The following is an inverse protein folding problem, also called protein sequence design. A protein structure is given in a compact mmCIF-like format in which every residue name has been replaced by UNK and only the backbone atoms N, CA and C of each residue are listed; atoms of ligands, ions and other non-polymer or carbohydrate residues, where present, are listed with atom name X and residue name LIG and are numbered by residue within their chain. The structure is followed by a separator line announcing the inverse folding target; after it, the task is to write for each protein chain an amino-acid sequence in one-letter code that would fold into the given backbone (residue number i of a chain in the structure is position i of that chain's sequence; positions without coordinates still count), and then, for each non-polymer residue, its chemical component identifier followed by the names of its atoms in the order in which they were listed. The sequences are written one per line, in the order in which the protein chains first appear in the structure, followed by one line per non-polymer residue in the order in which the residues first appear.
data_IF_731714052803
#
_entry.id   IF_731714052803
#
_cell.length_a   1.000
_cell.length_b   1.000
_cell.length_c   1.000
_cell.angle_alpha   90.00
_cell.angle_beta   90.00
_cell.angle_gamma   90.00
#
_symmetry.space_group_name_H-M   'P 1'
#
loop_
_entity.id
_entity.type
_entity.pdbx_description
1 polymer ?
#
# COMPACT_ATOMS: atom_id res chain seq x y z
N UNK A 1 -5.89 -1.55 15.48
CA UNK A 1 -6.20 -1.82 13.87
C UNK A 1 -4.96 -2.78 13.19
N UNK A 2 -5.07 -3.55 12.28
CA UNK A 2 -3.99 -3.94 11.66
C UNK A 2 -3.99 -2.97 10.40
N UNK A 3 -2.19 -2.83 10.45
CA UNK A 3 -1.82 -1.54 9.48
C UNK A 3 -2.15 -1.94 7.95
N UNK A 4 -2.58 -2.81 7.73
CA UNK A 4 -3.36 -3.37 6.16
C UNK A 4 -4.50 -2.68 5.56
N UNK A 5 -5.50 -2.90 6.95
CA UNK A 5 -6.83 -2.30 7.08
C UNK A 5 -6.56 -0.80 7.34
N UNK A 6 -5.68 -0.09 7.69
CA UNK A 6 -5.42 1.20 8.47
C UNK A 6 -4.89 1.88 6.71
N UNK A 7 -3.65 1.35 6.22
CA UNK A 7 -3.46 1.30 4.85
C UNK A 7 -4.22 1.89 3.96
N UNK A 8 -5.76 1.04 3.35
CA UNK A 8 -6.84 0.98 3.28
C UNK A 8 -7.58 1.68 3.17
N UNK A 9 -7.78 2.09 4.61
CA UNK A 9 -8.74 3.39 4.97
C UNK A 9 -8.36 4.45 4.36
N UNK A 10 -6.46 4.80 5.04
CA UNK A 10 -6.37 6.36 5.28
C UNK A 10 -5.37 6.81 3.90
N UNK A 11 -4.63 5.87 3.26
CA UNK A 11 -4.01 5.66 2.23
C UNK A 11 -4.71 5.55 0.58
N UNK A 12 -5.55 4.54 0.86
CA UNK A 12 -5.78 4.07 -0.86
C UNK A 12 -7.15 5.17 -1.35
N UNK A 13 -7.27 5.17 -2.49
CA UNK A 13 -8.74 5.32 -3.17
C UNK A 13 -9.63 4.41 -2.97
N UNK A 14 -11.17 4.92 -2.61
CA UNK A 14 -12.11 4.11 -2.56
C UNK A 14 -11.81 2.95 -3.68
N UNK A 15 -12.07 3.41 -4.63
CA UNK A 15 -12.33 2.63 -6.34
C UNK A 15 -11.16 1.23 -5.97
N UNK A 16 -9.81 1.86 -5.70
CA UNK A 16 -8.66 1.04 -5.59
C UNK A 16 -9.20 -0.28 -4.49
N UNK A 17 -9.50 0.25 -3.11
CA UNK A 17 -9.81 -0.61 -2.04
C UNK A 17 -10.98 -1.57 -2.63
N UNK A 18 -11.92 -1.32 -3.33
CA UNK A 18 -13.03 -2.10 -4.00
C UNK A 18 -12.59 -3.26 -4.97
N UNK A 19 -11.42 -2.51 -6.12
CA UNK A 19 -10.99 -3.59 -6.52
C UNK A 19 -10.13 -5.08 -5.96
N UNK A 20 -9.49 -4.57 -5.05
CA UNK A 20 -8.69 -5.43 -3.68
C UNK A 20 -9.47 -6.22 -3.16
N UNK A 21 -10.77 -5.58 -2.73
CA UNK A 21 -11.93 -6.98 -1.89
C UNK A 21 -12.52 -7.37 -3.27
N UNK A 22 -12.57 -7.23 -4.20
CA UNK A 22 -13.02 -7.99 -5.45
C UNK A 22 -12.26 -9.51 -6.03
N UNK A 23 -11.16 -8.93 -5.95
CA UNK A 23 -9.83 -9.45 -6.37
C UNK A 23 -9.78 -10.71 -5.18
N UNK A 24 -9.68 -10.33 -3.37
CA UNK A 24 -9.45 -11.11 -2.70
C UNK A 24 -10.77 -12.18 -2.71
N UNK A 25 -12.36 -11.55 -3.18
CA UNK A 25 -13.00 -12.58 -3.04
C UNK A 25 -13.37 -13.53 -4.02
N UNK A 26 -12.86 -13.08 -4.94
CA UNK A 26 -12.45 -14.06 -6.42
C UNK A 26 -11.36 -15.03 -6.09
N UNK A 27 -10.07 -14.59 -5.52
CA UNK A 27 -9.17 -15.49 -5.35
C UNK A 27 -9.67 -16.45 -3.96
N UNK A 28 -10.70 -16.23 -3.26
CA UNK A 28 -10.85 -17.32 -2.07
C UNK A 28 -12.17 -18.36 -2.44
N UNK A 29 -12.96 -18.01 -3.47
CA UNK A 29 -13.80 -18.58 -4.24
C UNK A 29 -13.51 -19.16 -5.46
N UNK A 30 -12.71 -20.28 -5.90
CA UNK A 30 -12.07 -20.42 -7.07
C UNK A 30 -13.20 -21.34 -8.13
N UNK A 31 -14.42 -20.94 -8.18
CA UNK A 31 -15.45 -21.81 -8.90
C UNK A 31 -16.04 -20.51 -9.79
N UNK A 32 -17.19 -21.00 -10.46
CA UNK A 32 -17.98 -20.33 -11.30
C UNK A 32 -18.82 -19.29 -10.27
N UNK A 33 -19.38 -18.02 -10.48
CA UNK A 33 -20.16 -17.23 -9.95
C UNK A 33 -21.24 -16.27 -10.63
N UNK A 34 -22.10 -15.99 -10.35
CA UNK A 34 -22.85 -15.40 -11.10
C UNK A 34 -22.74 -14.10 -11.09
N UNK A 35 -22.67 -12.80 -12.03
CA UNK A 35 -22.77 -11.55 -12.30
C UNK A 35 -23.36 -10.87 -11.18
N UNK A 36 -24.66 -10.95 -11.17
CA UNK A 36 -25.91 -10.75 -10.56
C UNK A 36 -25.55 -10.89 -8.85
N UNK A 37 -25.03 -11.99 -8.22
CA UNK A 37 -24.42 -12.56 -6.92
C UNK A 37 -23.30 -11.76 -6.54
N UNK A 38 -22.18 -11.88 -7.12
CA UNK A 38 -20.92 -10.73 -7.14
C UNK A 38 -21.69 -9.20 -6.88
N UNK A 39 -23.06 -8.60 -8.12
CA UNK A 39 -23.15 -7.31 -7.66
C UNK A 39 -23.92 -6.80 -7.03
N UNK A 40 -24.63 -7.71 -6.21
CA UNK A 40 -25.05 -7.62 -4.95
C UNK A 40 -24.40 -7.90 -3.59
N UNK A 41 -23.58 -8.73 -3.52
CA UNK A 41 -22.21 -8.66 -2.66
C UNK A 41 -21.99 -7.65 -2.59
N UNK A 42 -21.75 -6.62 -3.50
CA UNK A 42 -20.62 -5.51 -3.40
C UNK A 42 -21.37 -4.23 -3.75
N UNK A 43 -22.55 -4.47 -3.57
CA UNK A 43 -23.82 -3.36 -3.53
C UNK A 43 -23.61 -2.48 -4.71
N UNK A 44 -23.54 -3.28 -5.74
CA UNK A 44 -23.20 -2.10 -7.03
C UNK A 44 -24.52 -2.89 -7.97
N UNK A 45 -24.81 -2.01 -8.74
CA UNK A 45 -25.12 -2.65 -10.04
C UNK A 45 -24.26 -3.65 -11.13
N UNK A 46 -24.71 -4.67 -11.92
CA UNK A 46 -24.50 -5.63 -12.41
C UNK A 46 -23.28 -4.66 -13.92
N UNK A 47 -23.78 -3.67 -14.08
CA UNK A 47 -22.91 -2.55 -14.95
C UNK A 47 -21.52 -2.03 -14.66
N UNK A 48 -21.76 -1.88 -13.20
CA UNK A 48 -20.65 -1.43 -12.60
C UNK A 48 -19.61 -2.19 -12.20
N UNK A 49 -20.16 -3.75 -11.90
CA UNK A 49 -19.61 -4.57 -11.55
C UNK A 49 -18.48 -5.31 -12.91
N UNK A 50 -19.18 -5.53 -13.35
CA UNK A 50 -18.45 -5.71 -15.07
C UNK A 50 -17.47 -4.44 -15.29
N UNK A 51 -17.87 -3.46 -14.73
CA UNK A 51 -16.65 -2.12 -15.67
C UNK A 51 -15.36 -2.52 -14.40
N UNK A 52 -15.72 -2.72 -13.17
CA UNK A 52 -14.80 -3.08 -11.94
C UNK A 52 -13.59 -4.22 -12.70
N UNK A 53 -14.62 -5.39 -13.11
CA UNK A 53 -13.99 -6.69 -13.92
C UNK A 53 -12.98 -6.29 -14.73
N UNK A 54 -13.38 -5.51 -15.69
CA UNK A 54 -12.63 -5.12 -17.11
C UNK A 54 -11.47 -4.15 -16.43
N UNK A 55 -11.25 -3.63 -15.54
CA UNK A 55 -10.72 -2.45 -15.01
C UNK A 55 -9.51 -3.50 -14.27
N UNK A 56 -9.96 -4.52 -13.80
CA UNK A 56 -8.98 -5.45 -13.14
C UNK A 56 -8.10 -6.42 -13.94
N UNK A 57 -8.87 -6.38 -15.07
CA UNK A 57 -8.14 -7.23 -15.96
C UNK A 57 -7.16 -6.46 -16.48
N UNK A 58 -7.10 -4.99 -16.99
CA UNK A 58 -6.05 -4.18 -17.80
C UNK A 58 -5.10 -4.28 -16.62
N UNK A 59 -5.32 -3.88 -15.52
CA UNK A 59 -4.41 -3.90 -14.26
C UNK A 59 -3.67 -5.14 -14.50
N UNK A 60 -3.75 -6.39 -14.34
CA UNK A 60 -3.42 -7.84 -14.47
C UNK A 60 -2.07 -7.41 -15.66
N UNK A 61 -2.59 -7.36 -17.10
CA UNK A 61 -1.99 -6.34 -18.14
C UNK A 61 -0.67 -5.92 -17.81
N UNK A 62 -0.94 -4.22 -17.03
CA UNK A 62 -0.06 -3.91 -16.83
C UNK A 62 0.95 -4.23 -15.97
N UNK A 63 0.60 -5.11 -15.03
CA UNK A 63 1.58 -5.43 -14.28
C UNK A 63 1.94 -6.59 -14.62
N UNK A 64 2.14 -7.39 -15.99
CA UNK A 64 2.73 -8.65 -16.30
C UNK A 64 2.18 -9.92 -15.74
N UNK A 65 0.79 -9.63 -14.93
CA UNK A 65 0.27 -10.65 -14.22
C UNK A 65 -0.16 -11.93 -15.63
N UNK A 66 0.38 -12.21 -16.43
CA UNK A 66 0.19 -13.01 -17.50
C UNK A 66 -0.32 -14.52 -17.14
N UNK A 67 -0.48 -14.94 -15.89
CA UNK A 67 -0.65 -16.34 -15.06
C UNK A 67 -1.97 -16.13 -14.39
N UNK A 68 -2.73 -14.78 -14.76
CA UNK A 68 -3.91 -14.58 -14.01
C UNK A 68 -4.60 -13.94 -14.49
N UNK A 69 -6.33 -14.62 -14.72
CA UNK A 69 -6.93 -14.25 -15.70
C UNK A 69 -8.15 -14.25 -15.29
N UNK A 70 -9.56 -13.36 -15.51
CA UNK A 70 -10.71 -14.06 -15.13
C UNK A 70 -11.39 -14.50 -16.50
N UNK A 71 -12.18 -15.87 -16.31
CA UNK A 71 -13.01 -16.97 -16.88
C UNK A 71 -14.41 -16.05 -17.06
N UNK A 72 -14.87 -15.83 -18.36
CA UNK A 72 -16.43 -15.32 -18.49
C UNK A 72 -16.89 -16.45 -19.18
N UNK A 73 -18.25 -16.81 -18.37
CA UNK A 73 -18.73 -17.88 -19.17
C UNK A 73 -20.46 -17.26 -18.89
N UNK A 74 -20.79 -16.20 -19.36
CA UNK A 74 -22.26 -15.47 -18.99
C UNK A 74 -23.14 -16.37 -18.79
N UNK A 75 -23.80 -15.96 -17.66
CA UNK A 75 -23.99 -14.90 -16.81
C UNK A 75 -22.56 -15.13 -15.52
N UNK A 76 -21.91 -15.54 -15.39
CA UNK A 76 -20.62 -16.86 -14.43
C UNK A 76 -19.40 -15.94 -15.11
N UNK A 77 -18.44 -15.86 -13.81
CA UNK A 77 -17.39 -15.31 -14.21
C UNK A 77 -16.44 -15.87 -12.47
N UNK A 78 -14.98 -16.37 -12.93
CA UNK A 78 -14.07 -17.02 -12.27
C UNK A 78 -12.80 -16.53 -12.27
N UNK A 79 -11.85 -16.11 -11.05
CA UNK A 79 -10.96 -15.59 -11.14
C UNK A 79 -9.97 -17.53 -11.28
N UNK A 80 -9.05 -17.36 -12.38
CA UNK A 80 -7.91 -18.52 -12.40
C UNK A 80 -6.53 -18.31 -12.42
N UNK A 81 -5.73 -18.63 -12.03
CA UNK A 81 -4.13 -18.85 -11.60
C UNK A 81 -3.88 -19.84 -12.06
N UNK A 82 -2.90 -19.65 -13.47
CA UNK A 82 -2.03 -20.65 -13.88
C UNK A 82 -1.12 -20.98 -13.22
N UNK A 83 -0.32 -21.64 -12.18
CA UNK A 83 0.42 -21.63 -11.29
C UNK A 83 1.50 -20.67 -10.31
N UNK A 84 0.56 -19.22 -10.52
CA UNK A 84 0.71 -18.11 -9.84
C UNK A 84 -0.01 -18.07 -8.26
N UNK A 85 1.10 -17.39 -7.35
CA UNK A 85 0.32 -17.40 -6.16
C UNK A 85 -0.21 -16.03 -6.22
N UNK A 86 -1.67 -16.51 -5.01
CA UNK A 86 -2.42 -15.48 -5.38
C UNK A 86 -2.21 -14.18 -4.26
N UNK A 87 -1.20 -15.06 -3.13
CA UNK A 87 -0.65 -13.65 -2.36
C UNK A 87 0.42 -12.49 -3.10
N UNK A 88 1.15 -13.32 -3.92
CA UNK A 88 1.56 -12.88 -5.13
C UNK A 88 1.38 -11.54 -5.87
N UNK A 89 -0.16 -12.42 -6.36
CA UNK A 89 -0.98 -11.53 -7.11
C UNK A 89 -1.84 -10.25 -6.34
N UNK A 90 -2.05 -10.28 -5.04
CA UNK A 90 -2.50 -9.46 -4.06
C UNK A 90 -1.54 -7.87 -3.84
N UNK A 91 -0.14 -8.26 -3.37
CA UNK A 91 0.65 -7.52 -2.83
C UNK A 91 1.04 -6.53 -4.50
N UNK A 92 1.21 -7.82 -5.21
CA UNK A 92 1.64 -6.88 -6.61
C UNK A 92 0.49 -5.57 -6.98
N UNK A 93 -0.83 -5.45 -6.80
CA UNK A 93 -1.61 -5.03 -7.14
C UNK A 93 -2.12 -3.64 -6.27
N UNK A 94 -1.66 -4.23 -4.87
CA UNK A 94 -2.03 -3.47 -3.84
C UNK A 94 -0.53 -2.38 -3.89
N UNK A 95 0.43 -2.89 -4.01
CA UNK A 95 1.55 -2.21 -3.81
C UNK A 95 1.56 -1.42 -5.17
N UNK A 96 1.18 -1.47 -6.62
CA UNK A 96 0.54 -0.33 -7.67
C UNK A 96 -0.70 0.28 -6.98
N UNK A 97 -1.81 -0.04 -6.40
CA UNK A 97 -2.61 1.13 -5.95
C UNK A 97 -2.26 1.75 -4.93
N UNK A 98 -1.67 1.60 -4.08
CA UNK A 98 -0.22 2.53 -2.93
C UNK A 98 -0.11 3.63 -3.76
N UNK A 99 1.08 3.29 -4.63
CA UNK A 99 1.96 3.97 -5.41
C UNK A 99 0.97 5.07 -6.65
N UNK A 100 0.17 4.43 -7.36
CA UNK A 100 -1.05 5.53 -7.56
C UNK A 100 -1.33 6.56 -6.19
N UNK A 101 -1.52 5.99 -5.54
CA UNK A 101 -2.38 7.11 -4.27
C UNK A 101 -1.79 8.48 -4.01
N UNK A 102 -2.05 9.38 -4.16
CA UNK A 102 -1.85 11.12 -3.40
C UNK A 102 -1.34 10.69 -2.25
N UNK A 103 -2.09 9.90 -1.23
CA UNK A 103 -1.92 10.00 0.08
C UNK A 103 -0.75 9.41 0.73
N UNK A 104 -0.26 8.53 -0.01
CA UNK A 104 0.56 7.31 0.04
C UNK A 104 1.67 7.97 -0.60
N UNK A 105 1.84 8.81 -2.14
CA UNK A 105 2.58 9.92 -2.28
C UNK A 105 3.21 11.08 -1.32
N UNK A 106 2.34 11.49 -0.77
CA UNK A 106 2.41 12.38 0.20
C UNK A 106 3.80 11.90 1.80
N UNK A 107 2.99 10.64 2.04
CA UNK A 107 3.52 10.40 3.41
C UNK A 107 4.77 9.55 2.97
N UNK A 108 5.04 8.85 1.90
CA UNK A 108 6.39 9.01 1.66
C UNK A 108 7.21 10.17 2.20
N UNK A 109 7.14 11.02 0.77
CA UNK A 109 7.51 12.17 1.06
C UNK A 109 7.37 12.72 2.14
N UNK A 110 6.80 12.62 3.40
CA UNK A 110 6.99 13.16 4.24
C UNK A 110 8.32 12.05 5.31
N UNK A 111 8.48 11.03 5.19
CA UNK A 111 9.71 10.68 5.27
C UNK A 111 10.69 10.94 4.63
N UNK A 112 10.96 11.81 3.39
CA UNK A 112 12.40 11.86 2.87
C UNK A 112 12.88 13.13 3.99
N UNK A 113 14.17 13.02 4.02
CA UNK A 113 15.31 14.13 4.21
C UNK A 113 14.95 15.20 3.51
N UNK A 114 15.14 15.60 2.19
CA UNK A 114 14.83 16.56 1.37
C UNK A 114 13.82 17.16 1.76
N UNK A 115 12.30 16.53 2.16
CA UNK A 115 10.90 17.20 2.60
C UNK A 115 11.35 18.18 3.82
N UNK A 116 11.77 19.54 4.05
CA UNK A 116 11.61 20.38 4.96
C UNK A 116 10.90 21.17 5.13
N UNK A 117 9.94 21.28 4.36
CA UNK A 117 8.90 22.46 4.31
C UNK A 117 7.83 21.61 3.20
N UNK A 118 6.85 22.73 3.65
CA UNK A 118 6.11 22.41 3.06
C UNK A 118 6.15 22.96 0.94
N UNK A 119 6.98 23.94 1.04
CA UNK A 119 7.09 24.07 -0.25
C UNK A 119 8.10 23.04 -0.80
N UNK A 120 8.77 22.42 -0.15
CA UNK A 120 9.59 21.42 -0.90
C UNK A 120 8.81 19.92 -1.09
N UNK A 121 7.51 19.62 0.47
CA UNK A 121 6.73 18.82 -0.59
C UNK A 121 5.97 18.84 -1.76
N UNK A 122 5.50 20.25 -1.71
CA UNK A 122 4.53 20.73 -2.77
C UNK A 122 5.47 20.62 -4.37
N UNK A 123 6.69 20.75 -4.51
CA UNK A 123 7.73 20.46 -5.35
C UNK A 123 7.71 19.09 -5.80
N UNK A 124 7.95 18.49 -4.54
CA UNK A 124 8.24 17.07 -4.69
C UNK A 124 6.75 15.86 -5.26
N UNK A 125 5.60 16.80 -5.06
CA UNK A 125 4.58 15.95 -5.35
C UNK A 125 3.80 16.64 -6.15
N UNK A 126 4.65 17.72 -6.99
CA UNK A 126 3.72 18.73 -7.73
C UNK A 126 2.28 18.81 -7.56
N UNK A 127 1.54 18.88 -5.60
CA UNK A 127 0.68 19.57 -5.70
C UNK A 127 0.65 20.56 -4.80
N UNK A 128 -0.50 21.91 -4.72
CA UNK A 128 -0.50 22.72 -4.14
C UNK A 128 -0.60 22.89 -2.91
N UNK A 129 0.20 23.62 -1.96
CA UNK A 129 0.34 23.44 -0.37
C UNK A 129 -1.35 23.53 0.20
N UNK A 130 -2.24 24.62 -0.48
CA UNK A 130 -3.66 24.07 0.38
C UNK A 130 -4.08 23.09 0.28
N UNK A 131 -3.83 22.17 -0.88
CA UNK A 131 -4.28 20.94 -1.43
C UNK A 131 -3.50 19.85 -0.35
N UNK A 132 -2.01 20.17 -0.19
CA UNK A 132 -1.68 19.26 0.80
C UNK A 132 -2.17 19.36 2.59
N UNK A 133 -2.52 20.61 2.63
CA UNK A 133 -3.12 20.95 3.99
C UNK A 133 -4.03 20.16 4.14
N UNK A 134 -4.88 20.23 2.73
CA UNK A 134 -6.54 19.20 3.35
C UNK A 134 -6.22 17.61 3.16
N UNK A 135 -5.05 17.32 2.74
CA UNK A 135 -4.75 15.61 3.13
C UNK A 135 -3.62 15.72 4.52
N UNK A 136 -3.40 16.66 4.94
CA UNK A 136 -2.15 16.17 6.22
C UNK A 136 -3.45 15.75 7.18
N UNK A 137 -4.56 16.22 7.67
CA UNK A 137 -5.74 15.46 8.15
C UNK A 137 -5.50 14.35 8.81
N UNK A 138 -5.65 13.43 7.06
CA UNK A 138 -6.29 11.94 6.96
C UNK A 138 -4.51 11.45 7.65
N UNK A 139 -3.32 12.13 6.59
CA UNK A 139 -2.21 11.44 6.81
C UNK A 139 -1.65 11.26 8.33
N UNK A 140 -2.19 12.29 9.26
CA UNK A 140 -1.55 12.91 10.76
C UNK A 140 -3.02 11.84 11.69
N UNK A 141 -3.70 11.68 11.04
CA UNK A 141 -4.76 10.34 11.41
C UNK A 141 -4.27 9.25 11.46
N UNK A 142 -3.21 8.69 10.05
CA UNK A 142 -2.91 7.36 10.10
C UNK A 142 -1.37 7.50 10.75
N UNK A 143 -0.52 8.44 11.09
CA UNK A 143 0.59 8.30 11.91
C UNK A 143 0.42 8.39 13.52
N UNK A 144 -0.79 8.93 13.60
CA UNK A 144 -1.38 8.79 15.05
C UNK A 144 -1.14 6.99 15.28
N UNK A 145 -1.37 6.25 14.43
CA UNK A 145 -1.62 4.79 15.23
C UNK A 145 -0.14 4.38 15.39
N UNK A 146 1.00 5.07 15.02
CA UNK A 146 2.22 4.94 15.52
C UNK A 146 2.93 5.58 16.62
N UNK A 147 2.02 6.62 16.85
CA UNK A 147 2.21 7.74 17.89
C UNK A 147 3.08 8.69 17.15
N UNK A 148 3.17 8.95 15.99
CA UNK A 148 3.38 9.90 15.19
C UNK A 148 3.19 11.19 15.13
N UNK A 149 3.63 11.94 14.61
CA UNK A 149 2.66 13.44 13.71
C UNK A 149 3.51 14.57 13.36
N UNK A 150 2.75 14.85 12.04
CA UNK A 150 3.88 16.01 11.30
C UNK A 150 2.62 16.67 11.16
N UNK A 151 3.29 18.08 11.30
CA UNK A 151 3.13 19.89 11.35
C UNK A 151 4.15 20.29 10.43
N UNK A 152 3.48 21.40 9.81
CA UNK A 152 4.84 22.69 9.59
C UNK A 152 4.36 23.94 10.42
N UNK A 153 5.40 24.62 10.67
CA UNK A 153 5.40 25.83 11.34
C UNK A 153 5.08 27.02 10.70
N UNK A 154 4.62 28.05 11.30
CA UNK A 154 4.00 29.02 10.70
C UNK A 154 5.10 29.69 9.46
N UNK A 155 6.53 29.38 9.68
CA UNK A 155 7.40 29.34 8.05
C UNK A 155 7.71 28.59 7.73
N UNK A 156 6.60 27.59 7.41
CA UNK A 156 6.51 26.14 6.37
C UNK A 156 7.60 25.44 6.99
N UNK A 157 8.63 25.06 8.00
CA UNK A 157 9.11 23.99 8.24
C UNK A 157 8.59 23.04 8.67
N UNK A 158 8.97 21.26 8.04
CA UNK A 158 8.57 20.22 9.14
C UNK A 158 9.02 20.18 10.26
N UNK A 159 8.04 19.58 10.94
CA UNK A 159 7.88 19.23 12.35
C UNK A 159 8.15 17.65 12.36
N UNK A 160 8.22 16.69 12.66
CA UNK A 160 7.97 15.40 12.50
C UNK A 160 8.09 15.03 14.28
N UNK A 161 6.94 14.73 15.08
CA UNK A 161 7.03 14.64 16.64
C UNK A 161 7.02 13.17 17.01
N UNK A 162 7.41 12.78 17.27
CA UNK A 162 7.46 11.18 17.85
C UNK A 162 9.02 10.76 18.29
N UNK A 163 9.03 9.30 18.28
CA UNK A 163 10.58 8.84 19.14
C UNK A 163 10.95 8.27 17.46
N UNK A 164 12.46 8.53 17.73
CA UNK A 164 13.20 7.57 15.67
C UNK A 164 12.75 6.64 15.38
N UNK A 165 13.04 6.20 17.02
CA UNK A 165 12.70 4.19 16.67
C UNK A 165 11.09 4.27 16.13
N UNK A 166 10.10 4.90 16.20
CA UNK A 166 8.86 5.29 15.88
C UNK A 166 8.32 5.22 15.02
N UNK A 167 9.32 6.26 13.97
CA UNK A 167 9.53 6.65 13.09
C UNK A 167 9.94 5.11 11.95
N UNK A 168 11.07 4.77 12.75
CA UNK A 168 12.03 3.97 11.39
C UNK A 168 10.87 2.74 11.57
N UNK A 169 10.22 2.04 12.60
CA UNK A 169 9.29 0.86 12.64
C UNK A 169 8.04 1.40 11.90
N UNK A 170 7.53 2.53 11.96
CA UNK A 170 6.21 3.01 10.81
C UNK A 170 6.52 2.69 9.34
N UNK A 171 8.05 3.55 9.29
CA UNK A 171 8.62 3.04 7.83
C UNK A 171 8.41 1.67 7.12
N UNK A 172 9.35 0.97 8.11
CA UNK A 172 9.32 -0.44 7.50
C UNK A 172 8.10 -1.39 7.83
N UNK A 173 7.19 -1.10 8.61
CA UNK A 173 6.14 -1.51 8.73
C UNK A 173 4.95 -1.54 7.60
N UNK A 174 4.65 -0.31 7.22
CA UNK A 174 4.12 0.72 5.68
C UNK A 174 4.64 -0.50 4.56
N UNK A 175 5.98 -0.12 4.70
CA UNK A 175 6.65 -0.62 3.35
C UNK A 175 6.27 -2.52 3.74
N UNK A 176 6.77 -3.43 4.19
CA UNK A 176 6.56 -4.12 4.40
C UNK A 176 5.46 -4.65 3.85
N UNK A 177 4.00 -4.29 4.61
CA UNK A 177 2.73 -4.57 4.15
C UNK A 177 1.88 -4.42 2.77
N UNK A 178 2.72 -3.34 2.66
CA UNK A 178 2.46 -2.88 0.82
C UNK A 178 2.71 -3.69 -0.03
N UNK A 179 4.39 -4.04 0.27
CA UNK A 179 5.14 -4.38 -0.75
C UNK A 179 5.34 -6.54 0.00
N UNK A 180 5.12 -6.85 0.71
CA UNK A 180 5.72 -7.99 0.83
C UNK A 180 5.29 -8.83 0.12
N UNK A 181 6.02 -10.18 -0.08
CA UNK A 181 6.68 -10.67 -1.24
C UNK A 181 6.69 -10.63 -2.70
N UNK A 182 6.63 -9.00 -2.44
CA UNK A 182 7.06 -8.23 -4.24
C UNK A 182 8.39 -7.87 -4.11
N UNK A 183 8.63 -8.37 -5.10
CA UNK A 183 10.35 -7.72 -5.67
C UNK A 183 10.78 -6.29 -5.44
N UNK A 184 11.38 -5.45 -4.29
CA UNK A 184 11.49 -4.05 -4.23
C UNK A 184 12.00 -3.28 -5.48
N UNK A 185 10.75 -2.16 -5.88
CA UNK A 185 11.33 -0.90 -6.88
C UNK A 185 12.18 0.03 -6.12
N UNK A 186 12.54 -0.55 -5.04
CA UNK A 186 13.69 0.91 -3.95
C UNK A 186 15.07 0.62 -4.52
N UNK A 187 15.62 -0.79 -4.78
CA UNK A 187 16.78 -1.02 -5.64
C UNK A 187 16.95 -0.87 -7.26
N UNK A 188 17.56 -0.34 -7.86
CA UNK A 188 17.83 0.46 -8.66
C UNK A 188 20.08 0.08 -8.74
N UNK A 189 20.20 -0.34 -7.22
CA UNK A 189 21.58 -1.24 -6.92
C UNK A 189 21.73 -2.53 -6.82
N UNK A 190 22.37 -3.05 -7.19
CA UNK A 190 22.30 -4.30 -7.09
C UNK A 190 22.37 -5.01 -6.02
N UNK A 191 21.26 -6.02 -5.54
CA UNK A 191 21.45 -6.03 -4.15
C UNK A 191 22.59 -6.69 -3.15
N UNK A 192 22.60 -5.73 -2.06
CA UNK A 192 24.20 -5.81 -1.72
C UNK A 192 22.95 -6.99 -0.35
N UNK A 193 24.40 -8.10 -0.48
CA UNK A 193 24.50 -8.95 0.82
C UNK A 193 24.93 -8.20 2.03
N UNK A 194 23.89 -7.68 2.51
CA UNK A 194 24.20 -7.10 4.15
C UNK A 194 24.30 -8.46 4.83
N UNK A 195 25.65 -9.00 5.09
CA UNK A 195 25.73 -9.95 6.19
C UNK A 195 25.50 -9.00 7.21
N UNK A 196 23.89 -9.51 8.09
CA UNK A 196 23.86 -8.65 9.14
C UNK A 196 24.94 -9.94 10.10
N UNK A 197 25.80 -9.37 10.63
CA UNK A 197 26.34 -9.64 11.63
C UNK A 197 25.35 -8.79 13.13
N UNK A 198 24.80 -9.18 13.57
CA UNK A 198 24.10 -9.04 14.62
C UNK A 198 25.41 -8.95 15.85
N UNK A 199 26.37 -8.06 16.04
CA UNK A 199 27.07 -7.59 17.10
C UNK A 199 26.32 -7.43 18.49
N UNK A 200 26.22 -8.81 18.75
CA UNK A 200 25.41 -8.82 20.40
C UNK A 200 26.46 -8.51 21.22
N UNK A 201 26.25 -7.32 21.71
CA UNK A 201 27.08 -6.50 22.79
C UNK A 201 27.03 -7.14 24.20
N UNK A 202 27.25 -8.19 24.29
CA UNK A 202 26.58 -8.91 25.70
C UNK A 202 27.64 -7.81 26.83
N UNK A 203 27.06 -7.46 27.59
CA UNK A 203 28.12 -6.85 28.80
C UNK A 203 28.52 -7.86 29.66
N UNK A 204 29.55 -8.38 29.66
CA UNK A 204 30.78 -9.00 29.81
C UNK A 204 30.69 -9.14 31.83
N UNK A 205 28.80 -9.06 32.66
CA UNK A 205 29.38 -8.98 33.97
C UNK A 205 28.17 -10.06 34.71
N UNK A 206 28.14 -10.77 33.60
CA UNK A 206 27.27 -12.18 34.62
C UNK A 206 27.98 -13.66 33.72
N UNK A 207 29.53 -13.64 33.54
CA UNK A 207 29.94 -14.50 33.16
C UNK A 207 30.94 -14.88 33.88
N UNK A 208 31.19 -15.18 35.54
CA UNK A 208 31.66 -15.65 36.09
C UNK A 208 31.50 -16.92 36.85
N UNK A 209 32.90 -17.88 36.47
CA UNK A 209 32.82 -19.45 36.99
C UNK A 209 32.15 -20.10 38.36
#
# INVERSE_FOLDING_TARGET
MQTQEAIKTYLLKKKSNTKLDIFLFLSEHRFFITTQYLADHFHMSESNFLLYIKELEQDFERLNLTELHIDKQKPFLKLNFEGIDPAYCYYRLFGRYCNESVSYEILTSLFSCQTNSIISLSQQTNYSASYLYTKMKKINAFLALYGLSVSFSNNGRKSFSGKEVQIQYAALDIYWNIFSSTATDFYDEEPQVVAFMMNTFLKKRYLTD
#
